data_IF_197529230894
#
_entry.id   IF_197529230894
#
_cell.length_a   1.000
_cell.length_b   1.000
_cell.length_c   1.000
_cell.angle_alpha   90.00
_cell.angle_beta   90.00
_cell.angle_gamma   90.00
#
_symmetry.space_group_name_H-M   'P 1'
#
loop_
_entity.id
_entity.type
_entity.pdbx_description
1 polymer ?
#
# COMPACT_ATOMS: atom_id res chain seq x y z
N UNK A 1 20.04 -7.69 45.33
CA UNK A 1 21.79 -6.95 44.36
C UNK A 1 20.69 -7.40 43.12
N UNK A 2 21.21 -6.17 42.18
CA UNK A 2 21.60 -6.23 40.73
C UNK A 2 20.60 -7.17 40.00
N UNK A 3 19.79 -6.51 38.78
CA UNK A 3 19.68 -5.73 37.80
C UNK A 3 20.85 -5.85 36.68
N UNK A 4 20.77 -6.49 35.36
CA UNK A 4 20.13 -5.48 35.05
C UNK A 4 20.87 -5.88 33.46
N UNK A 5 20.28 -5.10 32.19
CA UNK A 5 20.55 -5.77 30.63
C UNK A 5 20.50 -6.53 29.47
N UNK A 6 19.77 -6.31 28.71
CA UNK A 6 20.48 -6.42 27.05
C UNK A 6 19.98 -7.31 26.64
N UNK A 7 18.91 -7.89 25.12
CA UNK A 7 19.10 -6.76 24.33
C UNK A 7 19.94 -7.48 23.27
N UNK A 8 19.21 -8.62 22.74
CA UNK A 8 19.83 -9.41 21.56
C UNK A 8 18.71 -9.21 20.71
N UNK A 9 18.11 -8.49 19.42
CA UNK A 9 17.35 -8.36 18.49
C UNK A 9 18.37 -8.96 17.38
N UNK A 10 18.28 -10.55 17.48
CA UNK A 10 18.63 -11.10 16.32
C UNK A 10 18.54 -10.69 14.89
N UNK A 11 18.89 -9.30 13.88
CA UNK A 11 18.75 -8.73 12.94
C UNK A 11 19.45 -9.56 12.13
N UNK A 12 19.46 -11.07 11.85
CA UNK A 12 19.89 -11.93 10.68
C UNK A 12 19.08 -11.23 9.74
N UNK A 13 20.41 -10.72 8.81
CA UNK A 13 20.50 -9.93 7.08
C UNK A 13 19.98 -10.92 6.69
N UNK A 14 18.49 -10.77 6.17
CA UNK A 14 18.48 -11.51 4.85
C UNK A 14 17.23 -9.92 4.26
N UNK A 15 18.28 -9.69 3.78
CA UNK A 15 18.08 -9.01 2.38
C UNK A 15 16.38 -9.15 1.71
N UNK A 16 15.28 -9.89 2.11
CA UNK A 16 13.80 -10.05 1.62
C UNK A 16 13.78 -8.42 2.02
N UNK A 17 13.48 -7.43 0.68
CA UNK A 17 13.08 -6.51 0.62
C UNK A 17 11.15 -6.35 1.09
N UNK A 18 11.04 -6.17 2.50
CA UNK A 18 9.58 -6.27 2.66
C UNK A 18 9.10 -4.79 2.23
N UNK A 19 8.82 -4.78 0.99
CA UNK A 19 8.63 -3.66 0.06
C UNK A 19 7.27 -3.62 1.00
N UNK A 20 7.33 -2.42 1.35
CA UNK A 20 5.46 -1.53 2.16
C UNK A 20 4.58 -1.76 1.10
N UNK A 21 3.69 -2.58 1.41
CA UNK A 21 2.48 -3.10 0.36
C UNK A 21 1.76 -2.09 0.19
N UNK A 22 2.34 -0.44 0.60
CA UNK A 22 1.03 0.18 0.28
C UNK A 22 1.36 0.96 -0.64
N UNK A 23 2.41 0.81 -1.50
CA UNK A 23 2.73 1.76 -2.49
C UNK A 23 1.66 1.12 -3.80
N UNK A 24 1.98 -0.21 -3.90
CA UNK A 24 1.58 -0.98 -5.02
C UNK A 24 0.13 -1.42 -5.17
N UNK A 25 -0.88 -1.43 -3.73
CA UNK A 25 -1.94 -1.55 -3.39
C UNK A 25 -2.62 -0.55 -3.68
N UNK A 26 -1.99 0.93 -3.59
CA UNK A 26 -2.35 2.12 -3.93
C UNK A 26 -2.55 2.28 -5.15
N UNK A 27 -1.53 1.83 -6.33
CA UNK A 27 -1.51 2.22 -7.75
C UNK A 27 -2.78 1.08 -8.18
N UNK A 28 -2.97 -0.16 -7.63
CA UNK A 28 -4.19 -1.03 -7.51
C UNK A 28 -4.97 -0.38 -7.68
N UNK A 29 -5.85 0.02 -6.87
CA UNK A 29 -7.05 1.09 -6.66
C UNK A 29 -7.21 2.40 -7.64
N UNK A 30 -6.10 3.03 -8.63
CA UNK A 30 -6.17 3.42 -10.14
C UNK A 30 -7.08 2.59 -11.03
N UNK A 31 -7.44 1.11 -10.67
CA UNK A 31 -8.10 0.49 -11.67
C UNK A 31 -8.89 -0.31 -11.77
N UNK A 32 -9.04 -1.01 -9.81
CA UNK A 32 -9.95 -1.84 -9.56
C UNK A 32 -10.13 -1.34 -8.21
N UNK A 33 -11.48 -1.72 -8.02
CA UNK A 33 -12.11 -1.42 -6.75
C UNK A 33 -11.34 -2.97 -5.43
N UNK A 34 -11.43 -2.62 -4.46
CA UNK A 34 -10.96 -3.66 -3.78
C UNK A 34 -10.84 -3.30 -2.15
N UNK A 35 -11.52 -4.27 -1.55
CA UNK A 35 -11.65 -4.19 -0.26
C UNK A 35 -10.88 -5.03 0.60
N UNK A 36 -10.04 -5.89 0.22
CA UNK A 36 -9.96 -7.01 0.96
C UNK A 36 -8.01 -7.36 0.56
N UNK A 37 -7.58 -8.07 1.79
CA UNK A 37 -6.58 -7.75 1.85
C UNK A 37 -5.53 -8.53 0.79
N UNK A 38 -4.94 -8.59 0.35
CA UNK A 38 -4.08 -9.53 -0.51
C UNK A 38 -3.39 -10.20 0.49
N UNK A 39 -3.24 -11.46 0.14
CA UNK A 39 -2.22 -12.15 1.49
C UNK A 39 -1.21 -11.76 1.72
N UNK A 40 -0.07 -11.47 0.27
CA UNK A 40 1.07 -11.17 0.21
C UNK A 40 1.61 -10.00 -0.83
N UNK A 41 2.84 -9.54 -0.69
CA UNK A 41 3.34 -8.63 -1.70
C UNK A 41 3.07 -8.75 -3.48
N UNK A 42 3.55 -10.25 -3.44
CA UNK A 42 4.00 -10.42 -4.77
C UNK A 42 2.71 -10.97 -5.21
N UNK A 43 1.37 -11.08 -4.54
CA UNK A 43 -0.39 -10.92 -4.72
C UNK A 43 -1.07 -9.93 -5.66
N UNK A 44 -0.63 -8.71 -4.86
CA UNK A 44 -0.70 -7.64 -5.12
C UNK A 44 -0.24 -6.96 -6.74
N UNK A 45 1.50 -7.52 -6.90
CA UNK A 45 2.33 -7.04 -7.80
C UNK A 45 1.77 -8.20 -9.23
N UNK A 46 1.34 -9.50 -8.43
CA UNK A 46 0.60 -10.16 -9.87
C UNK A 46 -0.97 -9.93 -10.50
N UNK A 47 -1.53 -9.00 -9.45
CA UNK A 47 -3.00 -8.52 -9.69
C UNK A 47 -2.43 -6.70 -10.63
N UNK A 48 -1.57 -6.64 -10.16
CA UNK A 48 -1.03 -5.24 -11.02
C UNK A 48 -0.87 -5.00 -12.02
N UNK A 49 -0.02 -6.31 -12.67
CA UNK A 49 0.77 -6.49 -13.97
C UNK A 49 -0.34 -7.09 -14.70
N UNK A 50 -1.32 -7.55 -14.23
CA UNK A 50 -2.63 -7.57 -15.39
C UNK A 50 -3.26 -6.49 -15.59
N UNK A 51 -3.35 -5.43 -15.34
CA UNK A 51 -3.57 -3.82 -15.80
C UNK A 51 -1.80 -3.47 -16.04
N UNK A 52 -1.22 -3.37 -15.66
CA UNK A 52 0.24 -3.27 -15.86
C UNK A 52 1.52 -4.10 -16.47
N UNK A 53 0.85 -4.98 -17.39
CA UNK A 53 2.54 -5.84 -17.78
C UNK A 53 3.51 -6.13 -17.54
N UNK A 54 4.37 -4.61 -17.43
CA UNK A 54 5.57 -4.05 -17.67
C UNK A 54 5.86 -3.48 -16.09
N UNK A 55 4.91 -3.37 -15.26
CA UNK A 55 4.93 -2.75 -13.96
C UNK A 55 6.33 -3.27 -13.12
N UNK A 56 6.95 -2.37 -13.03
CA UNK A 56 8.33 -2.33 -12.40
C UNK A 56 8.61 -0.81 -11.58
N UNK A 57 8.87 -1.47 -10.19
CA UNK A 57 8.90 -0.75 -9.41
C UNK A 57 10.17 1.03 -9.34
N UNK A 58 10.64 0.54 -10.25
CA UNK A 58 12.27 1.48 -10.37
C UNK A 58 11.42 2.32 -11.70
N UNK A 59 10.90 2.40 -12.91
CA UNK A 59 10.69 2.73 -13.64
C UNK A 59 9.16 3.10 -14.00
N UNK A 60 8.05 2.77 -13.04
CA UNK A 60 6.53 3.68 -12.81
C UNK A 60 6.89 5.04 -12.80
N UNK A 61 6.26 6.15 -13.43
CA UNK A 61 6.27 7.20 -13.50
C UNK A 61 4.75 7.07 -12.55
N UNK A 62 5.05 8.07 -11.78
CA UNK A 62 3.69 8.77 -10.52
C UNK A 62 2.85 9.60 -11.89
N UNK A 63 3.48 10.05 -12.84
CA UNK A 63 2.63 11.20 -13.62
C UNK A 63 1.83 10.82 -14.55
N UNK A 64 1.95 9.68 -14.92
CA UNK A 64 1.05 8.29 -15.91
C UNK A 64 -0.41 8.08 -14.69
N UNK A 65 -0.48 8.13 -13.31
CA UNK A 65 -1.32 8.18 -12.58
C UNK A 65 -2.06 9.66 -11.81
N UNK A 66 -1.41 10.62 -12.53
CA UNK A 66 -2.05 11.72 -12.03
C UNK A 66 -3.42 11.82 -12.16
N UNK A 67 -4.09 11.59 -12.61
CA UNK A 67 -5.76 11.23 -13.41
C UNK A 67 -6.40 10.66 -13.24
N UNK A 68 -6.05 9.54 -12.63
CA UNK A 68 -6.46 8.33 -12.08
C UNK A 68 -6.67 8.81 -10.21
N UNK A 69 -5.70 9.87 -9.80
CA UNK A 69 -5.99 9.17 -8.44
C UNK A 69 -7.60 10.30 -8.08
N UNK A 70 -7.91 10.50 -8.01
CA UNK A 70 -9.36 11.06 -7.43
C UNK A 70 -10.36 9.18 -7.32
N UNK A 71 -10.19 8.78 -8.30
CA UNK A 71 -10.86 7.50 -8.30
C UNK A 71 -10.37 6.71 -7.59
N UNK A 72 -8.83 6.63 -7.36
CA UNK A 72 -8.21 5.92 -6.71
C UNK A 72 -8.59 6.13 -5.25
N UNK A 73 -9.05 7.51 -4.80
CA UNK A 73 -9.31 7.88 -3.48
C UNK A 73 -10.41 7.45 -3.48
N UNK A 74 -11.66 7.96 -4.22
CA UNK A 74 -12.88 7.48 -4.08
C UNK A 74 -13.23 5.80 -3.64
N UNK A 75 -12.34 4.94 -4.55
CA UNK A 75 -12.34 3.46 -4.11
C UNK A 75 -11.90 3.17 -2.81
N UNK A 76 -10.74 4.07 -2.45
CA UNK A 76 -9.99 3.82 -1.14
C UNK A 76 -11.11 4.27 0.54
N UNK A 77 -11.79 5.72 -0.22
CA UNK A 77 -12.69 5.86 0.89
C UNK A 77 -13.76 5.07 1.14
N UNK A 78 -14.84 4.43 -0.42
CA UNK A 78 -15.52 2.93 0.08
C UNK A 78 -14.72 1.74 0.81
N UNK A 79 -13.46 1.49 0.18
CA UNK A 79 -13.26 0.31 0.70
C UNK A 79 -13.16 0.61 2.24
N UNK A 80 -12.71 1.94 2.21
CA UNK A 80 -11.87 2.16 4.12
C UNK A 80 -13.65 1.91 4.91
N UNK A 81 -14.34 2.52 4.01
CA UNK A 81 -16.04 2.69 4.95
C UNK A 81 -16.50 1.24 5.33
N UNK A 82 -16.45 0.11 4.15
CA UNK A 82 -17.32 -1.15 4.11
C UNK A 82 -16.11 -2.09 4.80
N UNK A 83 -15.10 -1.82 5.53
CA UNK A 83 -14.45 -2.80 6.01
C UNK A 83 -14.27 -2.59 7.34
N UNK A 84 -14.53 -3.02 8.38
CA UNK A 84 -13.91 -2.92 9.83
C UNK A 84 -12.53 -2.59 10.06
N UNK A 85 -12.97 -1.93 11.58
CA UNK A 85 -11.45 -1.21 11.72
C UNK A 85 -10.34 -2.05 11.71
N UNK A 86 -10.44 -3.42 12.62
CA UNK A 86 -9.85 -4.06 12.66
C UNK A 86 -8.95 -4.89 11.39
N UNK A 87 -9.77 -4.80 10.50
CA UNK A 87 -9.89 -6.00 9.40
C UNK A 87 -8.92 -4.53 8.17
N UNK A 88 -9.05 -3.15 8.61
CA UNK A 88 -8.58 -2.35 7.49
C UNK A 88 -7.39 -2.23 6.94
N UNK A 89 -6.95 -2.24 6.12
CA UNK A 89 -5.67 -1.80 4.96
C UNK A 89 -5.03 -0.61 5.51
N UNK A 90 -3.88 -0.54 6.18
CA UNK A 90 -3.43 1.32 6.07
C UNK A 90 -3.51 1.95 5.09
N UNK A 91 -3.03 1.12 3.87
CA UNK A 91 -2.74 1.70 2.75
C UNK A 91 -4.10 2.23 1.95
N UNK A 92 -5.28 1.82 2.66
CA UNK A 92 -6.73 2.43 2.36
C UNK A 92 -7.01 3.81 2.84
N UNK A 93 -5.77 4.06 4.15
CA UNK A 93 -5.71 5.59 4.46
C UNK A 93 -5.47 6.64 3.82
N UNK A 94 -4.22 6.55 2.36
CA UNK A 94 -3.79 7.18 1.86
C UNK A 94 -4.67 8.16 1.62
N UNK A 95 -5.53 7.90 1.08
CA UNK A 95 -6.81 9.33 0.26
C UNK A 95 -7.15 10.49 1.38
N UNK A 96 -6.55 9.92 2.46
CA UNK A 96 -6.43 11.43 3.99
C UNK A 96 -5.58 12.25 3.50
N UNK A 97 -3.94 11.32 3.57
CA UNK A 97 -3.02 12.11 2.63
C UNK A 97 -3.08 12.90 2.11
N UNK A 98 -3.36 12.25 0.81
CA UNK A 98 -3.64 12.94 -0.34
C UNK A 98 -4.60 14.21 -0.52
N UNK A 99 -5.49 13.99 0.27
CA UNK A 99 -6.64 15.06 0.42
C UNK A 99 -6.04 16.35 0.98
N UNK A 100 -4.91 16.25 2.12
CA UNK A 100 -4.33 17.07 2.96
C UNK A 100 -3.35 17.88 2.28
N UNK A 101 -2.68 16.90 1.02
CA UNK A 101 -1.26 17.58 0.31
C UNK A 101 -2.56 18.85 -1.05
N UNK A 102 -3.88 18.10 -1.00
CA UNK A 102 -4.51 18.98 -2.15
C UNK A 102 -5.28 20.01 -1.52
N UNK A 103 -5.35 20.01 -0.49
CA UNK A 103 -6.20 21.11 0.42
C UNK A 103 -5.52 22.33 0.04
N UNK A 104 -6.44 23.73 0.00
CA UNK A 104 -5.22 24.72 -0.49
C UNK A 104 -5.10 25.23 0.77
#
# INVERSE_FOLDING_TARGET
MHRLINGCFFYRRTRRRKTRLDFEFWLLLHFQERTAWLRDADATIRELRRHLPRYEKSTVSLADFAEGVDDAVRRAKAAERDTPHHTRNPSTSVWRLVERIRAP
#
